data_IF_275383072239
#
_entry.id   IF_275383072239
#
_cell.length_a   1.000
_cell.length_b   1.000
_cell.length_c   1.000
_cell.angle_alpha   90.00
_cell.angle_beta   90.00
_cell.angle_gamma   90.00
#
_symmetry.space_group_name_H-M   'P 1'
#
loop_
_entity.id
_entity.type
_entity.pdbx_description
1 polymer ?
#
# COMPACT_ATOMS: atom_id res chain seq x y z
N UNK A 1 2.76 29.90 -14.31
CA UNK A 1 2.58 28.61 -13.33
C UNK A 1 1.14 29.17 -12.37
N UNK A 2 0.36 28.76 -12.17
CA UNK A 2 -0.74 28.75 -11.33
C UNK A 2 -0.46 28.38 -9.70
N UNK A 3 0.45 27.29 -9.76
CA UNK A 3 1.18 26.25 -8.52
C UNK A 3 2.60 26.81 -8.83
N UNK A 4 2.85 27.34 -7.48
CA UNK A 4 4.29 27.28 -7.11
C UNK A 4 4.08 25.77 -6.01
N UNK A 5 5.41 25.00 -5.36
CA UNK A 5 5.60 24.12 -5.05
C UNK A 5 7.14 24.49 -3.74
N UNK A 6 6.79 24.16 -2.25
CA UNK A 6 7.55 24.21 -1.23
C UNK A 6 7.97 23.02 -0.79
N UNK A 7 9.09 22.51 -0.02
CA UNK A 7 9.12 21.03 0.26
C UNK A 7 10.10 21.01 1.39
N UNK A 8 9.77 20.40 2.37
CA UNK A 8 10.59 19.82 3.64
C UNK A 8 10.50 18.95 3.89
N UNK A 9 12.17 17.84 4.06
CA UNK A 9 12.35 16.53 3.55
C UNK A 9 12.89 16.34 5.35
N UNK A 10 13.17 15.06 5.30
CA UNK A 10 13.76 14.69 6.62
C UNK A 10 13.16 15.08 7.71
N UNK A 11 11.74 15.43 7.83
CA UNK A 11 11.39 15.79 9.29
C UNK A 11 10.57 15.09 10.15
N UNK A 12 11.37 15.44 11.58
CA UNK A 12 10.90 14.60 12.46
C UNK A 12 9.06 14.56 12.93
N UNK A 13 8.79 13.41 13.17
CA UNK A 13 6.99 13.65 13.86
C UNK A 13 6.65 14.98 14.55
N UNK A 14 7.89 15.01 15.85
CA UNK A 14 7.90 15.96 16.86
C UNK A 14 8.26 17.33 16.27
N UNK A 15 8.00 17.66 14.95
CA UNK A 15 8.41 18.92 14.05
C UNK A 15 7.45 19.38 13.32
N UNK A 16 6.76 18.15 12.93
CA UNK A 16 5.71 18.27 12.55
C UNK A 16 5.04 19.99 12.24
N UNK A 17 4.50 20.38 13.49
CA UNK A 17 3.73 21.55 13.35
C UNK A 17 4.29 22.90 13.36
N UNK A 18 5.66 22.46 13.76
CA UNK A 18 6.30 23.85 13.77
C UNK A 18 6.90 23.89 11.78
N UNK A 19 7.47 22.90 11.22
CA UNK A 19 7.37 22.27 9.95
C UNK A 19 5.80 23.65 8.82
N UNK A 20 4.69 23.23 9.70
CA UNK A 20 3.71 23.51 8.65
C UNK A 20 3.89 25.13 8.87
N UNK A 21 4.51 25.38 10.14
CA UNK A 21 4.08 27.05 10.12
C UNK A 21 5.23 27.71 9.34
N UNK A 22 6.66 26.70 8.87
CA UNK A 22 7.49 27.40 8.04
C UNK A 22 6.91 27.22 6.66
N UNK A 23 6.44 26.32 6.45
CA UNK A 23 6.15 26.00 5.28
C UNK A 23 4.77 27.74 4.94
N UNK A 24 3.88 27.82 6.22
CA UNK A 24 3.11 29.03 5.46
C UNK A 24 3.32 30.31 5.57
N UNK A 25 4.84 30.56 6.57
CA UNK A 25 5.37 31.63 6.48
C UNK A 25 5.93 32.35 5.48
N UNK A 26 6.19 30.90 4.40
CA UNK A 26 7.07 30.96 2.78
C UNK A 26 5.98 31.06 1.39
N UNK A 27 4.24 31.35 2.25
CA UNK A 27 3.14 31.46 1.58
C UNK A 27 2.46 30.39 1.06
N UNK A 28 2.45 29.13 1.97
CA UNK A 28 1.49 28.08 1.28
C UNK A 28 0.87 28.06 1.61
N UNK A 29 -0.55 27.65 0.81
CA UNK A 29 -1.96 27.72 1.23
C UNK A 29 -2.61 26.36 1.43
N UNK A 30 -1.75 25.56 0.71
CA UNK A 30 -2.21 24.31 1.03
C UNK A 30 -1.10 23.54 1.53
N UNK A 31 -1.09 22.67 2.67
CA UNK A 31 0.19 21.74 3.31
C UNK A 31 -0.22 20.79 2.88
N UNK A 32 0.16 19.27 2.79
CA UNK A 32 0.50 18.31 2.49
C UNK A 32 1.53 17.10 3.18
N UNK A 33 0.71 16.71 4.59
CA UNK A 33 1.74 15.76 5.37
C UNK A 33 1.75 14.32 4.48
N UNK A 34 2.91 13.40 5.05
CA UNK A 34 2.98 12.50 3.67
C UNK A 34 3.22 10.70 4.81
N UNK A 35 3.12 10.69 6.38
CA UNK A 35 3.70 10.23 6.74
C UNK A 35 2.05 10.11 7.89
N UNK A 36 2.15 9.16 8.33
CA UNK A 36 1.10 8.70 9.62
C UNK A 36 1.66 9.44 10.83
N UNK A 37 2.70 9.48 11.16
CA UNK A 37 3.45 9.94 12.53
C UNK A 37 3.14 11.51 12.27
N UNK A 38 2.80 12.47 11.42
CA UNK A 38 2.93 13.79 11.41
C UNK A 38 1.14 14.11 11.60
N UNK A 39 0.27 13.18 12.14
CA UNK A 39 -1.18 13.38 11.34
C UNK A 39 -1.45 14.19 12.83
N UNK A 40 -0.65 14.28 14.27
CA UNK A 40 -1.15 15.23 15.41
C UNK A 40 -0.71 16.50 15.28
N UNK A 41 0.57 16.89 14.40
CA UNK A 41 1.26 17.87 14.12
C UNK A 41 0.24 18.85 12.98
N UNK A 42 0.26 17.71 12.21
CA UNK A 42 -0.99 18.07 11.62
C UNK A 42 -2.35 19.10 11.45
N UNK A 43 -3.01 18.09 12.40
CA UNK A 43 -3.91 18.38 13.22
C UNK A 43 -4.00 19.86 14.02
N UNK A 44 -2.71 20.35 14.84
CA UNK A 44 -2.39 21.30 15.40
C UNK A 44 -2.46 22.51 14.64
N UNK A 45 -1.64 22.04 13.48
CA UNK A 45 -1.34 23.10 12.66
C UNK A 45 -2.76 23.72 11.80
N UNK A 46 -3.84 22.98 11.53
CA UNK A 46 -4.65 23.37 10.81
C UNK A 46 -5.75 24.20 11.86
N UNK A 47 -6.00 23.96 13.53
CA UNK A 47 -6.63 24.53 14.30
C UNK A 47 -5.92 25.89 14.02
N UNK A 48 -4.57 25.70 14.22
CA UNK A 48 -4.03 27.18 13.85
C UNK A 48 -4.05 27.67 13.23
N UNK A 49 -4.68 27.46 11.72
CA UNK A 49 -4.24 28.07 10.92
C UNK A 49 -5.60 28.00 9.58
N UNK A 50 -6.90 28.28 10.75
CA UNK A 50 -8.48 28.43 9.55
C UNK A 50 -8.78 28.55 8.15
N UNK A 51 -7.46 29.49 7.91
CA UNK A 51 -7.72 29.90 6.28
C UNK A 51 -6.60 29.26 5.47
N UNK A 52 -5.97 28.16 6.00
CA UNK A 52 -5.24 27.39 4.92
C UNK A 52 -5.89 25.66 4.66
N UNK A 53 -5.60 25.44 4.27
CA UNK A 53 -5.99 23.61 4.04
C UNK A 53 -4.54 22.98 4.22
N UNK A 54 -5.63 21.46 4.61
CA UNK A 54 -4.34 20.50 4.95
C UNK A 54 -4.76 19.16 4.70
N UNK A 55 -4.32 18.42 4.30
CA UNK A 55 -3.79 17.22 3.77
C UNK A 55 -2.93 16.41 3.96
N UNK A 56 -3.67 15.42 5.08
CA UNK A 56 -2.42 14.23 5.56
C UNK A 56 -2.76 13.03 5.29
N UNK A 57 -1.56 12.16 4.78
CA UNK A 57 -1.64 10.63 4.20
C UNK A 57 -1.56 9.58 5.46
N UNK A 58 -2.47 8.59 5.27
CA UNK A 58 -2.51 7.62 5.80
C UNK A 58 -2.89 7.59 7.75
N UNK A 59 -3.43 9.18 8.13
CA UNK A 59 -4.05 9.47 9.15
C UNK A 59 -5.61 8.95 9.18
N UNK A 60 -6.37 9.06 10.14
CA UNK A 60 -7.71 8.60 10.87
C UNK A 60 -8.66 10.29 10.76
N UNK A 61 -7.58 11.38 11.45
CA UNK A 61 -8.07 12.63 11.50
C UNK A 61 -8.35 13.34 10.57
N UNK A 62 -9.70 14.07 10.16
CA UNK A 62 -9.92 15.21 8.98
C UNK A 62 -11.41 15.73 9.61
N UNK A 63 -11.48 16.80 9.35
CA UNK A 63 -12.93 17.17 9.39
C UNK A 63 -14.27 16.13 9.07
N UNK A 64 -13.74 15.96 7.84
CA UNK A 64 -14.63 14.84 7.56
C UNK A 64 -15.11 14.04 8.79
N UNK A 65 -14.34 12.98 9.19
CA UNK A 65 -14.47 12.50 10.76
C UNK A 65 -15.16 12.72 11.35
N UNK A 66 -15.11 14.46 11.73
CA UNK A 66 -15.51 15.06 12.59
C UNK A 66 -14.83 14.95 13.88
N UNK A 67 -13.06 14.54 13.78
CA UNK A 67 -12.09 14.34 14.46
C UNK A 67 -11.19 15.68 14.61
N UNK A 68 -11.13 16.47 13.70
CA UNK A 68 -10.52 18.00 12.98
C UNK A 68 -11.32 18.89 12.50
N UNK A 69 -10.41 19.52 12.78
CA UNK A 69 -11.00 21.19 11.72
C UNK A 69 -11.38 20.77 10.20
N UNK A 70 -12.40 21.79 9.77
CA UNK A 70 -12.67 21.45 8.28
C UNK A 70 -11.52 21.53 7.40
N UNK A 71 -11.01 22.47 7.95
CA UNK A 71 -9.95 22.60 6.84
C UNK A 71 -8.75 21.59 6.27
N UNK A 72 -9.20 20.67 7.22
CA UNK A 72 -8.01 18.95 6.99
C UNK A 72 -8.69 17.99 6.68
N UNK A 73 -8.11 17.33 5.58
CA UNK A 73 -8.64 15.97 4.90
C UNK A 73 -7.61 15.20 5.15
N UNK A 74 -8.37 13.46 5.32
CA UNK A 74 -7.53 12.73 4.94
C UNK A 74 -7.34 11.85 3.81
N UNK A 75 -6.10 11.18 3.19
CA UNK A 75 -5.85 10.69 2.34
C UNK A 75 -5.15 9.48 2.39
N UNK A 76 -5.25 8.00 1.63
CA UNK A 76 -4.45 7.52 1.73
C UNK A 76 -5.23 6.28 0.44
N UNK A 77 -4.24 5.38 0.00
CA UNK A 77 -4.85 4.57 -0.64
C UNK A 77 -5.00 2.82 -0.77
N UNK A 78 -5.62 2.06 -1.56
CA UNK A 78 -6.40 0.95 -0.51
C UNK A 78 -5.30 0.34 -1.27
N UNK A 79 -3.97 0.02 -0.97
CA UNK A 79 -3.26 -1.22 -1.26
C UNK A 79 -3.16 -2.02 -0.45
N UNK A 80 -4.07 -2.38 -0.14
CA UNK A 80 -4.57 -3.85 0.51
C UNK A 80 -4.97 -4.60 -0.45
N UNK A 81 -5.50 -3.84 -1.48
CA UNK A 81 -6.06 -4.25 -2.86
C UNK A 81 -5.24 -5.06 -3.96
N UNK A 82 -4.16 -4.26 -3.86
CA UNK A 82 -2.51 -4.46 -4.65
C UNK A 82 -1.86 -5.62 -3.26
N UNK A 83 -1.73 -5.37 -2.40
CA UNK A 83 -1.29 -6.66 -1.70
C UNK A 83 -1.91 -7.95 -1.91
N UNK A 84 -3.23 -8.28 -2.23
CA UNK A 84 -3.47 -9.33 -2.57
C UNK A 84 -3.29 -9.92 -3.58
N UNK A 85 -3.61 -8.92 -5.17
CA UNK A 85 -2.88 -9.16 -6.11
C UNK A 85 -0.98 -9.83 -5.76
N UNK A 86 -0.12 -9.37 -5.38
CA UNK A 86 1.08 -9.29 -5.16
C UNK A 86 1.17 -11.27 -4.21
N UNK A 87 0.06 -11.29 -3.53
CA UNK A 87 -0.32 -12.37 -2.59
C UNK A 87 -0.42 -13.45 -3.62
N UNK A 88 -1.59 -13.28 -4.60
CA UNK A 88 -1.63 -14.53 -5.40
C UNK A 88 -0.34 -14.83 -6.32
N UNK A 89 0.55 -13.53 -6.55
CA UNK A 89 1.80 -14.16 -7.53
C UNK A 89 2.95 -14.85 -5.55
N UNK A 90 2.55 -14.53 -4.76
CA UNK A 90 3.15 -15.12 -4.12
C UNK A 90 3.18 -16.97 -3.73
N UNK A 91 1.73 -17.27 -3.69
CA UNK A 91 1.02 -18.11 -3.48
C UNK A 91 1.30 -19.13 -5.14
N UNK A 92 1.58 -18.52 -5.77
CA UNK A 92 1.67 -19.26 -6.91
C UNK A 92 2.97 -19.88 -7.27
N UNK A 93 3.99 -19.04 -7.08
CA UNK A 93 5.86 -18.92 -6.90
C UNK A 93 6.32 -19.43 -5.82
N UNK A 94 5.59 -19.60 -4.58
CA UNK A 94 5.90 -20.31 -3.88
C UNK A 94 6.18 -21.89 -3.37
N UNK A 95 7.67 -22.76 -2.90
CA UNK A 95 7.83 -24.26 -3.20
C UNK A 95 7.60 -24.44 -1.79
N UNK A 96 7.65 -23.40 -0.88
CA UNK A 96 7.97 -24.01 0.60
C UNK A 96 6.33 -23.75 1.40
N UNK A 97 5.54 -23.52 0.60
CA UNK A 97 4.40 -22.57 1.69
C UNK A 97 4.46 -21.74 2.56
N UNK A 98 5.73 -21.34 2.62
CA UNK A 98 6.31 -20.51 3.71
C UNK A 98 6.02 -19.13 2.96
N UNK A 99 5.66 -18.06 3.65
CA UNK A 99 5.88 -16.47 2.91
C UNK A 99 6.01 -15.32 4.30
N UNK A 100 6.83 -14.81 4.28
CA UNK A 100 7.33 -13.78 5.09
C UNK A 100 6.78 -12.14 4.77
N UNK A 101 6.32 -11.77 6.11
CA UNK A 101 6.47 -9.87 6.13
C UNK A 101 7.38 -9.55 6.65
N UNK A 102 7.89 -8.58 6.47
CA UNK A 102 8.48 -7.29 7.59
C UNK A 102 7.41 -6.17 7.54
N UNK A 103 7.02 -6.14 8.47
CA UNK A 103 6.19 -4.92 8.98
C UNK A 103 6.66 -3.78 9.67
N UNK A 104 6.62 -2.32 9.39
CA UNK A 104 7.41 -1.00 10.12
C UNK A 104 6.26 -1.18 11.40
N UNK A 105 5.63 -1.14 11.45
CA UNK A 105 4.44 -0.96 12.81
C UNK A 105 3.37 -1.78 12.76
N UNK A 106 2.34 -2.02 13.89
CA UNK A 106 1.50 -2.63 13.94
C UNK A 106 0.01 -1.82 14.01
N UNK A 107 -0.10 -0.89 12.74
CA UNK A 107 -1.19 -0.20 12.97
C UNK A 107 -2.48 -0.81 11.82
N UNK A 108 -3.83 -0.06 11.39
CA UNK A 108 -4.45 -0.65 10.81
C UNK A 108 -4.32 -0.61 9.42
N UNK A 109 -3.56 0.05 8.68
CA UNK A 109 -2.61 0.37 7.61
C UNK A 109 -1.89 -1.18 7.04
N UNK A 110 -0.87 -1.11 8.02
CA UNK A 110 0.06 -2.38 8.04
C UNK A 110 -0.68 -3.97 8.30
N UNK A 111 -1.01 -3.63 9.26
CA UNK A 111 -2.44 -4.90 8.88
C UNK A 111 -3.32 -5.71 7.95
N UNK A 112 -3.69 -4.20 7.33
CA UNK A 112 -4.44 -4.28 6.55
C UNK A 112 -3.45 -5.07 5.08
N UNK A 113 -2.50 -4.21 4.92
CA UNK A 113 -1.18 -5.27 4.27
C UNK A 113 -0.92 -6.31 4.13
N UNK A 114 -0.52 -6.90 5.34
CA UNK A 114 -0.75 -8.39 5.65
C UNK A 114 -1.84 -9.23 5.25
N UNK A 115 -3.14 -8.68 5.83
CA UNK A 115 -3.93 -9.47 5.32
C UNK A 115 -4.27 -9.47 3.99
N UNK A 116 -4.19 -8.58 3.56
CA UNK A 116 -4.23 -8.67 1.61
C UNK A 116 -3.32 -9.54 0.95
N UNK A 117 -2.08 -9.32 1.64
CA UNK A 117 -1.41 -10.58 1.32
C UNK A 117 -1.17 -12.03 1.08
N UNK A 118 -1.53 -12.07 2.57
CA UNK A 118 -2.27 -13.50 3.32
C UNK A 118 -2.88 -14.33 2.04
N UNK A 119 -5.01 -13.43 2.00
CA UNK A 119 -5.81 -13.73 1.59
C UNK A 119 -5.43 -14.31 -0.15
N UNK A 120 -4.42 -13.31 -0.66
CA UNK A 120 -4.15 -13.97 -1.92
C UNK A 120 -3.19 -15.13 -2.15
N UNK A 121 -1.98 -14.87 -1.22
CA UNK A 121 -1.21 -16.21 -1.11
C UNK A 121 -2.07 -17.39 -0.97
N UNK A 122 -3.02 -17.66 -0.22
CA UNK A 122 -3.31 -18.75 0.19
C UNK A 122 -4.09 -19.12 -1.02
N UNK A 123 -5.04 -18.22 -1.40
CA UNK A 123 -5.85 -18.63 -2.50
C UNK A 123 -5.33 -19.12 -3.74
N UNK A 124 -3.89 -18.87 -3.95
CA UNK A 124 -3.05 -18.87 -5.14
C UNK A 124 -2.76 -20.30 -4.81
N UNK A 125 -1.83 -20.53 -3.37
CA UNK A 125 -1.38 -21.63 -3.23
C UNK A 125 -2.26 -22.61 -2.81
N UNK A 126 -3.77 -22.67 -2.39
CA UNK A 126 -4.47 -23.62 -1.88
C UNK A 126 -4.82 -24.34 -3.39
N UNK A 127 -5.08 -23.53 -4.12
CA UNK A 127 -5.62 -23.71 -5.76
C UNK A 127 -4.82 -24.57 -6.37
N UNK A 128 -3.18 -24.60 -6.48
CA UNK A 128 -2.64 -25.21 -6.90
C UNK A 128 -2.11 -26.15 -6.13
N UNK A 129 -2.10 -26.44 -4.90
CA UNK A 129 -1.26 -27.43 -3.91
C UNK A 129 -2.18 -28.32 -3.08
N UNK A 130 -3.76 -28.00 -2.93
CA UNK A 130 -4.78 -28.23 -1.95
C UNK A 130 -4.28 -27.85 -0.35
N UNK A 131 -3.31 -27.11 0.13
CA UNK A 131 -2.86 -26.76 1.44
C UNK A 131 -2.92 -25.53 1.52
N UNK A 132 -2.98 -24.74 2.89
CA UNK A 132 -2.97 -23.45 3.38
C UNK A 132 -1.33 -23.14 3.43
N UNK A 133 -1.04 -21.91 2.89
CA UNK A 133 0.22 -21.27 3.17
C UNK A 133 0.25 -20.75 4.70
N UNK A 134 1.59 -20.82 5.22
CA UNK A 134 2.08 -19.95 5.99
C UNK A 134 2.55 -18.61 6.38
N UNK A 135 2.38 -17.55 6.88
CA UNK A 135 2.67 -16.24 6.81
C UNK A 135 3.60 -16.22 7.92
N UNK A 136 4.74 -15.84 8.12
CA UNK A 136 5.70 -15.72 9.58
C UNK A 136 6.01 -13.50 9.35
N UNK A 137 5.45 -13.86 10.22
CA UNK A 137 5.88 -11.84 10.53
C UNK A 137 7.20 -11.41 11.25
N UNK A 138 7.55 -10.44 10.80
CA UNK A 138 8.69 -9.88 11.45
C UNK A 138 8.40 -8.11 11.86
N UNK A 139 8.24 -7.58 12.74
CA UNK A 139 8.61 -6.17 13.54
C UNK A 139 9.72 -5.81 13.05
N UNK A 140 9.81 -4.45 12.91
CA UNK A 140 11.24 -3.55 13.06
C UNK A 140 11.22 -2.24 13.81
N UNK A 141 9.35 -1.43 14.29
CA UNK A 141 9.46 -0.51 15.21
C UNK A 141 10.08 0.31 14.25
N UNK A 142 9.76 0.99 12.88
CA UNK A 142 10.40 2.44 12.07
C UNK A 142 10.11 1.80 10.76
N UNK A 143 9.91 2.83 10.13
CA UNK A 143 9.29 3.21 8.86
C UNK A 143 10.78 3.17 7.89
N UNK A 144 11.56 3.64 8.06
CA UNK A 144 12.82 3.49 7.48
C UNK A 144 14.66 2.98 8.43
N UNK A 145 14.17 1.36 8.40
CA UNK A 145 15.50 1.20 9.25
C UNK A 145 16.04 -0.43 8.56
N UNK A 146 17.04 0.05 7.27
CA UNK A 146 17.75 -0.57 6.60
C UNK A 146 18.02 -1.89 7.38
N UNK A 147 18.96 -1.53 8.36
CA UNK A 147 19.53 -2.92 9.28
C UNK A 147 18.73 -3.65 9.77
N UNK A 148 17.48 -3.25 10.57
CA UNK A 148 16.61 -4.09 11.07
C UNK A 148 15.73 -4.44 9.92
N UNK A 149 15.42 -4.33 8.86
CA UNK A 149 14.83 -4.32 7.88
C UNK A 149 15.95 -5.61 6.99
N UNK A 150 16.48 -5.19 6.74
CA UNK A 150 17.57 -6.91 6.51
C UNK A 150 17.60 -8.01 7.98
N UNK A 151 17.68 -7.40 9.10
CA UNK A 151 17.72 -9.04 9.67
C UNK A 151 16.66 -9.12 10.04
N UNK A 152 15.34 -8.68 9.54
CA UNK A 152 14.20 -9.07 9.68
C UNK A 152 13.90 -10.60 8.62
N UNK A 153 14.12 -9.93 7.51
CA UNK A 153 14.17 -10.76 5.98
C UNK A 153 15.09 -11.77 6.12
N UNK A 154 16.39 -11.80 6.81
CA UNK A 154 17.36 -13.08 6.82
C UNK A 154 16.48 -13.99 7.98
N UNK A 155 16.02 -13.55 9.32
CA UNK A 155 15.34 -14.21 9.86
C UNK A 155 14.16 -15.25 9.43
N UNK A 156 13.22 -14.57 8.36
CA UNK A 156 12.26 -15.02 7.71
C UNK A 156 12.65 -15.97 6.93
N UNK A 157 13.58 -16.15 5.79
CA UNK A 157 14.42 -16.77 5.17
C UNK A 157 14.88 -17.71 5.94
N UNK A 158 15.72 -18.22 7.16
CA UNK A 158 16.71 -18.53 7.71
C UNK A 158 16.36 -19.77 8.52
N UNK A 159 15.17 -19.02 9.27
CA UNK A 159 14.63 -19.74 10.53
C UNK A 159 12.54 -20.17 10.04
N UNK A 160 12.38 -19.82 9.34
CA UNK A 160 10.93 -19.53 8.96
C UNK A 160 10.91 -20.66 7.67
N UNK A 161 12.10 -20.56 6.94
CA UNK A 161 12.01 -21.31 5.59
C UNK A 161 11.22 -20.37 4.41
N UNK A 162 11.35 -19.37 4.95
CA UNK A 162 10.44 -18.35 3.90
C UNK A 162 11.00 -17.93 2.64
N UNK A 163 10.38 -18.66 0.81
CA UNK A 163 10.77 -18.29 -0.28
C UNK A 163 10.63 -17.23 -0.70
N UNK A 164 9.36 -16.41 0.10
CA UNK A 164 8.30 -15.28 -1.07
C UNK A 164 8.64 -14.04 0.41
N UNK A 165 9.31 -13.33 0.31
CA UNK A 165 9.05 -12.12 1.26
C UNK A 165 7.98 -10.63 0.59
N UNK A 166 7.32 -10.04 1.60
CA UNK A 166 6.62 -8.71 1.41
C UNK A 166 6.87 -8.10 2.41
N UNK A 167 6.91 -6.54 2.35
CA UNK A 167 6.90 -6.03 3.12
C UNK A 167 6.18 -4.35 3.35
N UNK A 168 6.07 -4.00 4.42
CA UNK A 168 5.42 -2.78 4.49
C UNK A 168 7.29 -1.45 5.20
N UNK A 169 7.86 -1.18 4.88
CA UNK A 169 8.64 -0.10 5.24
C UNK A 169 9.39 0.48 3.83
N UNK A 170 10.03 1.70 4.09
CA UNK A 170 9.91 2.30 3.10
C UNK A 170 11.75 2.32 2.49
N UNK A 171 12.25 0.95 2.59
CA UNK A 171 13.31 0.68 1.94
C UNK A 171 13.28 -0.41 0.94
N UNK A 172 14.38 -0.17 0.03
CA UNK A 172 14.21 -1.32 -0.97
C UNK A 172 15.12 -2.78 -0.68
N UNK A 173 15.43 -2.96 1.06
CA UNK A 173 16.38 -3.62 1.87
C UNK A 173 15.75 -5.03 1.60
N UNK A 174 14.92 -5.22 2.12
CA UNK A 174 13.85 -6.59 2.32
C UNK A 174 14.28 -7.59 0.70
N UNK A 175 13.52 -6.92 -0.32
CA UNK A 175 13.84 -6.87 -1.73
C UNK A 175 15.72 -7.12 -2.37
N UNK A 176 16.50 -5.76 -2.02
CA UNK A 176 17.75 -6.67 -1.74
C UNK A 176 18.16 -8.24 -1.26
N UNK A 177 17.95 -7.96 0.05
CA UNK A 177 17.98 -9.64 0.67
C UNK A 177 17.56 -10.72 0.03
N UNK A 178 16.34 -10.81 -0.96
CA UNK A 178 15.70 -11.76 -1.22
C UNK A 178 16.80 -12.00 -2.74
N UNK A 179 16.87 -10.85 -3.17
CA UNK A 179 18.26 -10.64 -4.57
C UNK A 179 19.20 -10.94 -4.44
N UNK A 180 19.64 -11.08 -3.35
CA UNK A 180 21.47 -11.73 -2.55
C UNK A 180 21.02 -13.35 -2.57
N UNK A 181 20.16 -13.94 -1.96
CA UNK A 181 20.04 -15.28 -1.91
C UNK A 181 19.62 -15.63 -2.87
N UNK A 182 19.16 -15.59 -3.85
CA UNK A 182 19.01 -15.82 -5.40
C UNK A 182 19.94 -15.54 -6.34
N UNK A 183 20.82 -14.84 -5.94
CA UNK A 183 22.16 -14.63 -6.92
C UNK A 183 23.44 -14.96 -6.39
N UNK A 184 23.51 -15.01 -5.02
CA UNK A 184 24.84 -15.20 -4.12
C UNK A 184 24.81 -16.28 -3.91
N UNK A 185 23.08 -16.93 -3.01
CA UNK A 185 23.45 -18.25 -1.91
C UNK A 185 23.08 -18.95 -2.80
N UNK A 186 22.35 -19.01 -3.98
CA UNK A 186 21.72 -19.90 -4.66
C UNK A 186 20.46 -20.88 -4.23
N UNK A 187 19.80 -19.94 -3.03
CA UNK A 187 18.59 -19.95 -2.95
C UNK A 187 17.38 -19.16 -3.32
N UNK A 188 16.55 -19.77 -4.25
CA UNK A 188 15.71 -18.74 -4.44
C UNK A 188 14.59 -18.00 -3.83
N UNK A 189 14.51 -17.27 -3.60
CA UNK A 189 13.82 -16.43 -2.46
C UNK A 189 12.90 -15.11 -3.87
N UNK A 190 11.92 -15.00 -3.72
CA UNK A 190 11.15 -13.85 -4.38
C UNK A 190 11.06 -12.31 -3.27
N UNK A 191 10.90 -11.76 -4.00
CA UNK A 191 10.13 -10.25 -3.24
C UNK A 191 9.45 -9.29 -4.22
N UNK A 192 8.96 -7.97 -3.43
CA UNK A 192 8.11 -7.13 -4.11
C UNK A 192 8.66 -5.72 -3.98
N UNK A 193 8.31 -4.91 -5.09
CA UNK A 193 8.44 -3.20 -4.79
C UNK A 193 7.29 -2.49 -3.87
N UNK A 194 7.18 -1.85 -2.99
CA UNK A 194 6.35 -1.12 -2.12
C UNK A 194 6.51 0.24 -2.57
N UNK A 195 5.61 1.41 -3.29
CA UNK A 195 4.98 2.18 -3.16
C UNK A 195 5.66 2.43 -4.49
N UNK A 196 6.48 2.05 -4.57
CA UNK A 196 6.77 2.37 -6.00
C UNK A 196 7.99 1.64 -6.80
N UNK A 197 8.32 1.68 -8.16
CA UNK A 197 8.98 0.67 -8.79
C UNK A 197 10.09 0.62 -8.57
N UNK A 198 10.84 -0.85 -7.60
CA UNK A 198 11.85 -0.94 -6.96
C UNK A 198 12.51 -2.17 -7.82
N UNK A 199 12.34 -2.84 -8.82
CA UNK A 199 12.74 -3.64 -9.75
C UNK A 199 13.87 -3.51 -10.05
N UNK A 200 14.99 -2.32 -10.33
CA UNK A 200 16.38 -2.20 -9.89
C UNK A 200 16.93 -2.51 -8.92
N UNK A 201 16.74 -2.83 -7.66
CA UNK A 201 17.42 -3.32 -7.01
C UNK A 201 17.35 -4.44 -6.40
N UNK A 202 16.35 -5.49 -7.23
CA UNK A 202 16.31 -6.79 -6.98
C UNK A 202 15.93 -7.60 -8.24
N UNK A 203 16.33 -7.22 -9.43
CA UNK A 203 15.76 -7.46 -10.65
C UNK A 203 15.49 -9.44 -10.83
N UNK A 204 16.46 -9.94 -10.38
CA UNK A 204 16.04 -11.44 -10.46
C UNK A 204 14.95 -12.31 -9.49
N UNK A 205 14.33 -11.55 -8.30
CA UNK A 205 13.99 -11.59 -7.26
C UNK A 205 12.83 -11.14 -7.22
N UNK A 206 12.36 -10.15 -7.90
CA UNK A 206 11.38 -8.76 -8.09
C UNK A 206 10.35 -9.91 -8.63
N UNK A 207 9.02 -9.69 -8.36
CA UNK A 207 7.80 -10.69 -9.05
C UNK A 207 7.01 -9.60 -9.44
N UNK A 208 6.37 -8.38 -8.67
CA UNK A 208 6.09 -7.19 -8.92
C UNK A 208 5.51 -5.95 -7.90
N UNK A 209 4.88 -5.65 -7.83
CA UNK A 209 5.02 -4.78 -6.64
C UNK A 209 3.30 -3.61 -6.57
N UNK A 210 3.62 -3.40 -5.43
CA UNK A 210 2.12 -1.92 -4.97
C UNK A 210 2.76 -0.73 -5.49
N UNK A 211 1.94 0.25 -6.34
CA UNK A 211 3.04 1.83 -6.68
C UNK A 211 1.58 2.33 -6.30
N UNK A 212 1.95 3.39 -5.82
CA UNK A 212 1.10 5.10 -5.96
C UNK A 212 1.61 6.48 -6.99
N UNK A 213 0.48 6.77 -7.63
CA UNK A 213 1.27 7.95 -8.23
C UNK A 213 -0.13 9.00 -7.21
N UNK A 214 0.47 9.65 -6.37
CA UNK A 214 -0.19 10.68 -5.53
C UNK A 214 -0.73 11.79 -6.24
N UNK A 215 -0.18 12.14 -8.08
CA UNK A 215 -0.22 13.04 -8.51
C UNK A 215 -2.03 13.62 -8.69
N UNK A 216 -2.33 12.39 -9.34
CA UNK A 216 -3.88 12.89 -9.56
C UNK A 216 -5.08 13.37 -8.07
N UNK A 217 -4.46 12.51 -7.11
CA UNK A 217 -5.18 12.95 -5.82
C UNK A 217 -4.89 14.23 -5.50
N UNK A 218 -3.31 14.33 -5.48
CA UNK A 218 -3.14 16.38 -5.08
C UNK A 218 -3.94 16.99 -5.82
N UNK A 219 -3.78 17.00 -7.32
CA UNK A 219 -4.27 18.33 -8.34
C UNK A 219 -5.48 17.86 -7.71
N UNK A 220 -6.74 17.00 -7.64
CA UNK A 220 -7.94 16.84 -7.28
C UNK A 220 -7.91 18.19 -6.01
N UNK A 221 -7.47 17.42 -4.75
CA UNK A 221 -8.03 18.74 -3.51
C UNK A 221 -7.33 19.86 -3.92
N UNK A 222 -5.80 20.29 -4.77
CA UNK A 222 -5.16 21.73 -4.92
C UNK A 222 -6.24 22.59 -5.76
N UNK A 223 -6.96 21.76 -6.59
CA UNK A 223 -8.32 22.49 -7.68
C UNK A 223 -9.11 22.56 -6.88
N UNK A 224 -9.65 21.81 -5.84
CA UNK A 224 -10.62 22.63 -4.89
C UNK A 224 -9.91 23.57 -3.98
N UNK A 225 -9.02 23.40 -3.33
CA UNK A 225 -8.45 24.62 -2.47
C UNK A 225 -8.52 25.99 -3.68
N UNK A 226 -8.52 25.48 -4.57
CA UNK A 226 -8.36 27.31 -5.45
C UNK A 226 -9.55 27.47 -6.24
N UNK A 227 -10.37 26.85 -6.03
CA UNK A 227 -11.29 27.21 -6.66
C UNK A 227 -12.59 27.70 -5.19
N UNK A 228 -12.13 27.45 -4.43
CA UNK A 228 -12.61 27.72 -3.17
C UNK A 228 -13.80 26.50 -2.59
N UNK A 229 -14.23 25.47 -3.18
CA UNK A 229 -14.76 24.55 -3.22
C UNK A 229 -13.99 22.94 -2.16
N UNK A 230 -13.44 24.14 -1.28
CA UNK A 230 -12.89 22.67 -0.45
C UNK A 230 -13.55 21.96 0.35
N UNK A 231 -14.06 20.89 0.60
CA UNK A 231 -14.16 20.40 1.57
C UNK A 231 -13.74 19.16 2.11
N UNK A 232 -13.60 18.97 3.28
CA UNK A 232 -12.90 17.82 4.31
C UNK A 232 -13.63 16.51 3.63
N UNK A 233 -12.26 15.91 3.41
CA UNK A 233 -12.86 14.01 3.13
C UNK A 233 -11.97 14.09 3.56
N UNK A 234 -12.16 12.27 3.87
CA UNK A 234 -11.34 10.60 4.13
C UNK A 234 -11.37 10.08 2.65
N UNK A 235 -10.10 10.18 2.12
CA UNK A 235 -9.82 9.36 1.09
C UNK A 235 -9.40 8.04 1.30
N UNK A 236 -9.56 7.03 0.54
CA UNK A 236 -9.27 5.85 0.51
C UNK A 236 -9.33 5.34 -1.01
N UNK A 237 -8.31 6.08 -1.72
CA UNK A 237 -8.04 6.12 -3.43
C UNK A 237 -8.19 4.33 -3.88
N UNK A 238 -8.84 3.42 -4.73
CA UNK A 238 -8.94 2.36 -5.00
C UNK A 238 -8.19 2.21 -6.30
N UNK A 239 -8.10 1.04 -6.70
CA UNK A 239 -7.97 0.79 -8.36
C UNK A 239 -9.31 1.59 -9.15
N UNK A 240 -8.21 2.25 -10.22
CA UNK A 240 -9.08 2.38 -10.98
C UNK A 240 -9.75 4.24 -10.67
N UNK A 241 -9.47 4.56 -9.00
CA UNK A 241 -9.90 5.69 -8.83
C UNK A 241 -8.74 6.89 -9.49
N UNK A 242 -9.31 8.12 -9.19
CA UNK A 242 -8.22 9.14 -10.43
C UNK A 242 -7.85 8.83 -11.75
N UNK A 243 -8.52 7.75 -12.23
CA UNK A 243 -8.05 8.20 -13.58
C UNK A 243 -8.38 8.97 -14.65
N UNK A 244 -7.50 9.32 -15.42
CA UNK A 244 -7.90 10.76 -16.29
C UNK A 244 -9.17 9.99 -17.30
N UNK A 245 -10.01 11.46 -16.99
CA UNK A 245 -11.29 11.33 -17.84
C UNK A 245 -11.17 11.61 -19.50
N UNK A 246 -10.09 11.84 -19.89
CA UNK A 246 -9.90 11.72 -20.88
C UNK A 246 -9.74 10.06 -21.75
N UNK A 247 -10.04 9.31 -20.67
CA UNK A 247 -9.16 8.01 -21.19
C UNK A 247 -10.54 7.25 -21.78
N UNK A 248 -11.31 7.67 -22.56
CA UNK A 248 -12.53 7.04 -23.25
C UNK A 248 -12.70 5.60 -23.23
N UNK A 249 -13.76 4.53 -23.41
CA UNK A 249 -13.42 3.34 -23.66
C UNK A 249 -12.62 3.14 -24.81
N UNK A 250 -12.87 3.60 -25.83
CA UNK A 250 -12.48 3.41 -27.06
C UNK A 250 -10.73 3.06 -27.10
N UNK A 251 -10.29 3.69 -26.04
CA UNK A 251 -8.74 3.18 -25.66
C UNK A 251 -8.20 2.30 -24.22
N UNK A 252 -10.01 2.12 -24.03
CA UNK A 252 -9.30 1.24 -22.32
C UNK A 252 -8.62 0.07 -22.65
N UNK A 253 -8.43 -0.67 -23.74
CA UNK A 253 -7.63 -1.78 -23.76
C UNK A 253 -6.02 -1.22 -23.82
N UNK A 254 -6.16 -0.23 -23.99
CA UNK A 254 -4.27 0.56 -23.73
C UNK A 254 -3.73 0.91 -21.69
N UNK A 255 -5.35 0.63 -21.19
CA UNK A 255 -4.87 0.67 -19.81
C UNK A 255 -5.01 -0.20 -19.29
N UNK A 256 -4.60 -1.50 -19.85
CA UNK A 256 -4.65 -2.81 -19.05
C UNK A 256 -3.84 -3.00 -17.81
N UNK A 257 -3.42 -3.70 -17.01
CA UNK A 257 -2.53 -4.48 -16.20
C UNK A 257 -1.35 -4.45 -16.98
N UNK A 258 -1.27 -4.79 -18.36
CA UNK A 258 -0.05 -4.97 -19.25
C UNK A 258 0.59 -3.77 -19.56
N UNK A 259 0.45 -2.67 -19.55
CA UNK A 259 0.25 -1.34 -20.02
C UNK A 259 1.63 -0.18 -19.49
N UNK A 260 2.97 -0.50 -19.68
CA UNK A 260 3.74 0.73 -18.92
C UNK A 260 3.19 2.07 -18.71
N UNK A 261 3.75 2.69 -17.87
CA UNK A 261 2.92 4.13 -18.36
C UNK A 261 3.53 4.74 -19.08
N UNK A 262 3.44 5.67 -19.50
CA UNK A 262 3.90 6.91 -20.12
C UNK A 262 4.98 7.25 -19.55
N UNK A 263 6.37 7.31 -20.41
CA UNK A 263 7.55 7.98 -19.60
C UNK A 263 7.26 8.81 -19.80
N UNK A 264 7.81 9.97 -18.41
CA UNK A 264 8.06 11.04 -17.74
C UNK A 264 7.10 12.02 -18.14
N UNK A 265 6.15 12.65 -17.57
CA UNK A 265 5.43 13.99 -17.85
C UNK A 265 4.15 13.95 -18.40
N UNK A 266 3.80 12.62 -18.52
CA UNK A 266 2.31 12.66 -18.74
C UNK A 266 1.10 12.23 -17.52
N UNK A 267 -0.15 12.84 -17.56
CA UNK A 267 -0.88 11.42 -16.20
C UNK A 267 -0.54 10.45 -16.47
N UNK A 268 -0.93 9.43 -15.06
CA UNK A 268 -0.56 8.20 -15.53
C UNK A 268 -2.14 7.60 -15.48
N UNK A 269 -2.15 6.90 -17.04
CA UNK A 269 -3.61 6.05 -17.17
C UNK A 269 -3.94 5.26 -16.03
N UNK A 270 -3.02 4.82 -15.60
CA UNK A 270 -3.54 3.81 -14.03
C UNK A 270 -4.57 3.79 -12.85
N UNK A 271 -4.69 5.51 -12.87
CA UNK A 271 -5.21 6.02 -11.48
C UNK A 271 -4.14 6.30 -11.02
N UNK A 272 -4.40 6.29 -9.65
CA UNK A 272 -3.79 6.31 -8.40
C UNK A 272 -2.89 5.32 -7.47
N UNK A 273 -3.72 3.78 -7.88
CA UNK A 273 -3.03 2.53 -7.44
C UNK A 273 -2.69 2.11 -8.68
N UNK A 274 -1.89 1.45 -8.91
CA UNK A 274 -1.52 0.46 -9.61
C UNK A 274 -0.20 -0.82 -9.46
N UNK A 275 -0.02 -1.84 -10.44
CA UNK A 275 1.10 -2.90 -9.77
C UNK A 275 2.61 -2.68 -10.75
N UNK A 276 3.43 -2.29 -9.86
CA UNK A 276 4.88 -2.36 -10.36
C UNK A 276 5.05 -3.20 -11.80
N UNK A 277 5.79 -3.67 -12.82
CA UNK A 277 6.12 -4.66 -13.64
C UNK A 277 5.97 -5.91 -13.47
N UNK A 278 4.97 -6.65 -13.71
CA UNK A 278 4.74 -8.12 -13.83
C UNK A 278 5.41 -8.99 -14.26
N UNK A 279 6.26 -9.75 -13.30
CA UNK A 279 7.74 -10.80 -13.83
C UNK A 279 6.76 -12.28 -14.54
N UNK A 280 6.06 -12.07 -15.53
CA UNK A 280 5.43 -13.20 -16.56
C UNK A 280 6.09 -13.98 -16.85
N UNK A 281 7.83 -14.18 -16.62
CA UNK A 281 8.11 -15.12 -16.42
C UNK A 281 8.02 -16.46 -15.89
N UNK A 282 8.10 -15.49 -14.11
CA UNK A 282 8.02 -16.76 -13.31
C UNK A 282 6.56 -16.82 -12.57
N UNK A 283 5.75 -15.85 -13.14
CA UNK A 283 4.55 -16.59 -12.72
C UNK A 283 3.39 -16.62 -13.85
N UNK A 284 3.04 -18.10 -13.06
CA UNK A 284 2.20 -18.58 -14.24
C UNK A 284 0.83 -18.14 -15.15
N UNK A 285 1.14 -17.97 -16.28
CA UNK A 285 0.35 -17.38 -17.02
C UNK A 285 -1.25 -17.33 -16.24
N UNK A 286 -1.72 -18.57 -15.97
CA UNK A 286 -3.24 -18.30 -15.61
C UNK A 286 -3.46 -17.64 -14.02
N UNK A 287 -2.44 -18.07 -13.60
CA UNK A 287 -2.37 -16.36 -12.12
C UNK A 287 -2.39 -14.87 -12.76
N UNK A 288 -1.13 -14.68 -13.39
CA UNK A 288 -1.39 -13.68 -14.14
C UNK A 288 -2.71 -12.91 -14.67
N UNK A 289 -3.33 -13.55 -15.45
CA UNK A 289 -4.66 -13.93 -15.99
C UNK A 289 -5.85 -13.56 -14.66
N UNK A 290 -5.40 -14.43 -13.52
CA UNK A 290 -6.41 -14.08 -12.51
C UNK A 290 -6.61 -12.75 -11.80
N UNK A 291 -4.87 -12.77 -11.62
CA UNK A 291 -4.81 -11.19 -11.37
C UNK A 291 -5.42 -9.70 -11.82
N UNK A 292 -5.10 -9.89 -13.42
CA UNK A 292 -5.48 -8.98 -14.50
C UNK A 292 -7.22 -9.10 -14.18
N UNK A 293 -8.23 -10.24 -13.80
CA UNK A 293 -9.15 -10.33 -14.03
C UNK A 293 -9.46 -9.89 -12.45
N UNK A 294 -9.30 -9.80 -11.61
CA UNK A 294 -9.48 -9.39 -10.13
C UNK A 294 -8.97 -7.88 -9.74
N UNK A 295 -8.17 -7.60 -10.86
CA UNK A 295 -7.50 -5.97 -10.90
C UNK A 295 -9.20 -5.23 -11.58
N UNK A 296 -9.80 -5.73 -12.48
CA UNK A 296 -10.81 -5.38 -13.05
C UNK A 296 -11.88 -5.34 -12.20
N UNK A 297 -12.22 -6.67 -11.56
CA UNK A 297 -13.28 -6.70 -10.79
C UNK A 297 -13.29 -5.38 -9.53
N UNK A 298 -11.76 -5.17 -9.58
CA UNK A 298 -11.87 -4.23 -8.06
C UNK A 298 -12.24 -3.10 -8.70
N UNK A 299 -12.15 -2.60 -9.61
CA UNK A 299 -12.15 -1.51 -10.31
C UNK A 299 -13.70 -1.29 -10.61
N UNK A 300 -14.57 -1.82 -10.94
CA UNK A 300 -15.99 -1.89 -10.91
C UNK A 300 -16.45 -2.70 -9.67
N UNK A 301 -16.01 -2.53 -8.98
CA UNK A 301 -16.50 -3.13 -7.68
C UNK A 301 -17.40 -4.39 -7.23
N UNK A 302 -16.96 -5.54 -8.24
CA UNK A 302 -17.27 -6.43 -8.21
C UNK A 302 -16.62 -7.55 -7.47
N UNK A 303 -15.38 -7.36 -7.04
CA UNK A 303 -14.37 -8.00 -6.00
C UNK A 303 -13.89 -7.13 -5.41
N UNK A 304 -13.83 -7.27 -3.74
CA UNK A 304 -13.23 -7.40 -2.07
C UNK A 304 -12.92 -8.02 -1.69
N UNK A 305 -11.04 -7.99 -1.30
CA UNK A 305 -10.25 -9.37 -0.75
C UNK A 305 -10.81 -9.50 0.25
N UNK A 306 -11.39 -8.34 1.13
CA UNK A 306 -11.89 -8.41 2.52
C UNK A 306 -13.50 -8.29 2.26
N UNK A 307 -13.81 -9.84 1.67
CA UNK A 307 -15.09 -10.58 1.68
C UNK A 307 -15.29 -12.23 2.54
N UNK A 308 -16.46 -12.17 3.69
CA UNK A 308 -16.32 -13.03 4.42
C UNK A 308 -17.03 -14.73 3.38
N UNK A 309 -16.78 -15.61 4.10
CA UNK A 309 -16.00 -15.85 5.57
C UNK A 309 -14.63 -15.99 5.23
N UNK A 310 -14.04 -14.77 6.70
CA UNK A 310 -12.83 -14.73 6.89
C UNK A 310 -12.93 -14.74 8.18
N UNK A 311 -12.07 -15.70 8.89
CA UNK A 311 -11.61 -15.86 10.23
C UNK A 311 -10.26 -15.10 10.51
N UNK A 312 -9.55 -14.91 11.48
CA UNK A 312 -8.73 -13.87 12.25
C UNK A 312 -7.93 -15.41 12.54
N UNK A 313 -6.25 -15.33 13.26
CA UNK A 313 -5.60 -16.19 13.03
C UNK A 313 -5.70 -17.17 14.52
N UNK A 314 -6.70 -16.82 14.79
CA UNK A 314 -7.41 -17.58 16.46
C UNK A 314 -8.37 -18.36 16.61
N UNK A 315 -8.97 -18.19 14.86
CA UNK A 315 -10.02 -19.45 14.06
C UNK A 315 -11.43 -18.44 14.88
N UNK A 316 -11.19 -17.01 15.29
CA UNK A 316 -12.87 -16.10 15.29
C UNK A 316 -13.07 -15.82 13.97
N UNK A 317 -14.46 -15.71 14.02
CA UNK A 317 -14.96 -15.42 12.84
C UNK A 317 -15.25 -13.88 12.75
N UNK A 318 -14.36 -13.03 11.88
CA UNK A 318 -14.34 -11.83 11.57
C UNK A 318 -15.06 -11.14 10.81
N UNK A 319 -15.42 -11.58 9.18
CA UNK A 319 -16.48 -11.25 8.36
C UNK A 319 -17.63 -12.49 8.06
N UNK A 320 -18.45 -12.46 7.99
CA UNK A 320 -19.60 -13.57 7.96
C UNK A 320 -19.47 -13.79 6.16
N UNK A 321 -20.66 -14.66 5.71
CA UNK A 321 -20.29 -15.33 4.40
C UNK A 321 -20.56 -13.80 3.77
N UNK A 322 -19.98 -13.85 2.44
CA UNK A 322 -20.65 -12.50 1.75
C UNK A 322 -20.81 -11.18 2.68
N UNK A 323 -20.29 -10.90 3.42
CA UNK A 323 -19.98 -9.40 4.27
C UNK A 323 -18.93 -8.91 3.83
N UNK A 324 -18.80 -7.96 3.28
CA UNK A 324 -17.50 -7.17 2.69
C UNK A 324 -17.32 -5.95 3.96
N UNK A 325 -15.80 -6.15 4.11
CA UNK A 325 -15.32 -4.85 4.66
C UNK A 325 -15.77 -3.72 4.42
N UNK A 326 -16.35 -3.09 5.79
CA UNK A 326 -17.10 -1.49 5.55
C UNK A 326 -15.42 -0.35 5.66
N UNK A 327 -15.63 0.81 5.58
CA UNK A 327 -14.57 1.78 6.02
C UNK A 327 -14.04 1.93 7.48
N UNK A 328 -15.37 1.40 8.38
CA UNK A 328 -14.78 0.88 9.71
C UNK A 328 -14.16 0.13 10.01
N UNK A 329 -14.27 -0.59 9.52
CA UNK A 329 -13.48 -2.23 10.08
C UNK A 329 -12.21 -2.37 9.32
N UNK A 330 -11.66 -1.45 7.79
CA UNK A 330 -10.36 -1.48 7.56
C UNK A 330 -9.94 -0.28 7.96
N UNK A 331 -10.33 0.59 8.67
CA UNK A 331 -9.61 1.86 9.49
C UNK A 331 -9.07 1.47 11.05
N UNK A 332 -10.23 0.50 11.41
CA UNK A 332 -9.46 -0.20 12.74
C UNK A 332 -9.34 -1.56 12.76
N UNK A 333 -8.89 -2.05 11.98
CA UNK A 333 -8.13 -3.47 11.57
C UNK A 333 -6.84 -3.56 12.30
N UNK A 334 -7.39 -4.69 13.56
CA UNK A 334 -6.12 -5.10 14.07
C UNK A 334 -5.51 -6.12 14.48
N UNK A 335 -6.66 -7.31 13.30
CA UNK A 335 -6.35 -8.79 13.92
C UNK A 335 -5.73 -9.27 12.06
N UNK A 336 -5.01 -10.34 12.46
CA UNK A 336 -4.65 -11.15 10.97
C UNK A 336 -5.38 -12.14 11.09
N UNK A 337 -5.34 -12.22 9.44
CA UNK A 337 -6.02 -13.27 9.03
C UNK A 337 -5.66 -14.49 9.21
N UNK A 338 -6.68 -15.66 9.07
CA UNK A 338 -6.01 -17.15 9.27
C UNK A 338 -4.88 -17.51 8.30
N UNK A 339 -3.93 -18.42 8.78
CA UNK A 339 -2.32 -18.78 7.76
C UNK A 339 -1.43 -17.80 8.30
N UNK A 340 -1.62 -16.56 8.80
CA UNK A 340 -0.57 -15.61 9.98
C UNK A 340 -0.26 -16.85 11.27
N UNK A 341 1.31 -16.88 11.52
CA UNK A 341 1.75 -18.24 12.41
C UNK A 341 2.33 -17.75 13.26
N UNK A 342 2.12 -16.38 13.39
CA UNK A 342 2.76 -15.45 14.93
C UNK A 342 2.10 -13.96 15.00
N UNK A 343 1.85 -13.54 16.28
CA UNK A 343 1.67 -12.04 16.80
C UNK A 343 2.84 -11.25 16.15
N UNK A 344 2.60 -10.46 16.29
CA UNK A 344 3.41 -9.18 16.28
C UNK A 344 2.74 -8.09 17.04
N UNK A 345 3.63 -7.24 18.00
CA UNK A 345 3.06 -6.28 18.61
C UNK A 345 3.91 -5.09 19.18
N UNK A 346 3.26 -4.05 18.81
CA UNK A 346 4.43 -2.62 19.38
C UNK A 346 4.53 -3.21 21.05
#
# INVERSE_FOLDING_TARGET
SWLDTIQAESVLPADTASTCDNLISKGAEVVFTTSFDFMDGTVQAAAKYPDKFFAHCSGYKSGAAGNATQNMSAYFADFYQLYYLCGLAAGAVTQTGNVGYVAAHVIPEVVRHINGFVIGANEAYKARTGKNIKAYLQLISDWYNPQKASTAAHTLVDNNNCDVLAYTEDSPTVLQVAQDYTVNKGKRVWSFSHYSDMTQYGPNAHLTGQVVNWGPLYVDMLMQAYSGAWRSVDIFARAGDYMPLRWQPSNASSYSFDNQPPSAGGSDPRGAVYLAPVNTTAIPAEIVNLMKLRWEQMKELLFEPFTGPLKDMDGNMVLQAGERANHDVLTNMMWFVEGVQNKISE
#
